data_IF_760010090488
#
_entry.id   IF_760010090488
#
_cell.length_a   1.000
_cell.length_b   1.000
_cell.length_c   1.000
_cell.angle_alpha   90.00
_cell.angle_beta   90.00
_cell.angle_gamma   90.00
#
_symmetry.space_group_name_H-M   'P 1'
#
loop_
_entity.id
_entity.type
_entity.pdbx_description
1 polymer ?
#
# COMPACT_ATOMS: atom_id res chain seq x y z
N UNK A 1 25.75 -37.02 0.94
CA UNK A 1 26.16 -35.63 1.50
C UNK A 1 25.44 -34.37 1.08
N UNK A 2 24.45 -33.98 1.50
CA UNK A 2 23.43 -32.78 1.30
C UNK A 2 24.09 -31.89 1.71
N UNK A 3 24.25 -30.72 1.44
CA UNK A 3 24.86 -29.72 1.85
C UNK A 3 23.46 -29.19 2.96
N UNK A 4 24.33 -29.18 4.35
CA UNK A 4 23.18 -28.33 5.82
C UNK A 4 23.22 -27.33 5.28
N UNK A 5 22.29 -25.97 5.00
CA UNK A 5 21.40 -24.77 5.35
C UNK A 5 21.73 -24.37 6.63
N UNK A 6 22.17 -23.09 6.64
CA UNK A 6 22.43 -22.54 8.14
C UNK A 6 20.79 -21.98 8.80
N UNK A 7 20.64 -22.48 9.77
CA UNK A 7 19.83 -22.23 11.04
C UNK A 7 19.78 -20.61 10.99
N UNK A 8 18.74 -20.41 10.35
CA UNK A 8 18.58 -18.71 10.15
C UNK A 8 17.42 -18.27 9.03
N UNK A 9 16.50 -19.33 8.89
CA UNK A 9 15.89 -18.95 7.58
C UNK A 9 14.07 -19.42 8.54
N UNK A 10 13.90 -19.16 8.98
CA UNK A 10 12.72 -19.30 10.09
C UNK A 10 11.73 -17.97 10.29
N UNK A 11 10.72 -18.06 9.15
CA UNK A 11 9.65 -16.75 9.04
C UNK A 11 9.23 -16.29 7.42
N UNK A 12 9.47 -17.19 6.69
CA UNK A 12 9.55 -16.78 5.04
C UNK A 12 7.33 -17.47 5.23
N UNK A 13 7.32 -18.50 6.31
CA UNK A 13 5.94 -18.63 5.31
C UNK A 13 5.23 -18.12 5.91
N UNK A 14 5.14 -17.35 7.50
CA UNK A 14 3.96 -15.86 7.88
C UNK A 14 3.32 -14.88 6.51
N UNK A 15 4.64 -14.55 5.65
CA UNK A 15 4.31 -13.36 4.48
C UNK A 15 4.15 -14.29 3.27
N UNK A 16 4.24 -15.17 2.96
CA UNK A 16 3.99 -15.70 2.06
C UNK A 16 2.55 -16.08 2.02
N UNK A 17 2.19 -16.97 3.29
CA UNK A 17 0.89 -17.63 3.80
C UNK A 17 -0.15 -16.36 4.01
N UNK A 18 0.50 -15.10 4.00
CA UNK A 18 -0.12 -14.12 4.50
C UNK A 18 -1.27 -13.74 3.30
N UNK A 19 0.15 -12.94 1.87
CA UNK A 19 0.24 -13.17 0.73
C UNK A 19 -1.31 -14.16 0.16
N UNK A 20 -1.03 -15.32 0.37
CA UNK A 20 -1.93 -16.28 -0.17
C UNK A 20 -3.23 -16.05 0.50
N UNK A 21 -3.25 -15.83 1.56
CA UNK A 21 -4.70 -15.85 2.74
C UNK A 21 -5.58 -14.34 1.57
N UNK A 22 -4.34 -12.91 2.08
CA UNK A 22 -4.88 -11.81 1.04
C UNK A 22 -5.34 -12.30 -0.36
N UNK A 23 -4.67 -12.71 -1.34
CA UNK A 23 -5.28 -13.30 -2.44
C UNK A 23 -6.71 -14.22 -2.23
N UNK A 24 -6.63 -14.98 -1.47
CA UNK A 24 -7.62 -15.84 -1.12
C UNK A 24 -9.29 -15.12 -0.91
N UNK A 25 -8.94 -13.77 0.23
CA UNK A 25 -9.90 -12.71 0.51
C UNK A 25 -10.29 -11.78 -0.54
N UNK A 26 -8.92 -11.12 -0.93
CA UNK A 26 -9.04 -10.29 -2.55
C UNK A 26 -8.84 -10.85 -3.53
N UNK A 27 -9.22 -11.65 -4.86
CA UNK A 27 -9.26 -12.52 -5.40
C UNK A 27 -9.06 -11.56 -7.04
N UNK A 28 -8.91 -10.09 -6.92
CA UNK A 28 -8.17 -9.36 -8.02
C UNK A 28 -7.09 -8.65 -7.71
N UNK A 29 -6.53 -9.30 -6.73
CA UNK A 29 -4.97 -8.69 -6.54
C UNK A 29 -4.32 -9.30 -7.17
N UNK A 30 -3.21 -9.25 -7.74
CA UNK A 30 -2.15 -9.89 -8.74
C UNK A 30 -1.43 -10.18 -7.34
N UNK A 31 -0.69 -11.37 -7.69
CA UNK A 31 0.58 -11.77 -6.66
C UNK A 31 1.67 -11.01 -6.27
N UNK A 32 1.93 -10.40 -7.48
CA UNK A 32 2.98 -9.29 -6.92
C UNK A 32 2.48 -8.28 -6.07
N UNK A 33 1.35 -7.58 -6.29
CA UNK A 33 0.50 -7.05 -5.13
C UNK A 33 0.69 -7.47 -4.07
N UNK A 34 0.04 -8.51 -3.60
CA UNK A 34 -0.67 -9.03 -2.55
C UNK A 34 0.61 -9.99 -1.93
N UNK A 35 2.54 -9.97 -2.40
CA UNK A 35 3.30 -9.95 -1.85
C UNK A 35 3.74 -8.94 -1.18
N UNK A 36 3.71 -7.62 -2.09
CA UNK A 36 4.09 -6.14 -1.83
C UNK A 36 3.22 -5.79 -0.99
N UNK A 37 1.59 -6.02 -0.28
CA UNK A 37 1.42 -5.38 0.42
C UNK A 37 1.82 -6.00 1.41
N UNK A 38 1.73 -7.95 1.82
CA UNK A 38 2.35 -8.21 2.89
C UNK A 38 3.68 -7.95 3.48
N UNK A 39 3.98 -7.88 2.60
CA UNK A 39 5.51 -7.43 3.26
C UNK A 39 6.23 -5.97 3.40
N UNK A 40 5.35 -4.94 3.17
CA UNK A 40 5.41 -3.51 3.77
C UNK A 40 4.44 -3.32 4.62
N UNK A 41 3.14 -3.61 4.23
CA UNK A 41 1.80 -3.45 5.43
C UNK A 41 1.79 -4.84 5.83
N UNK A 42 1.87 -6.07 5.83
CA UNK A 42 1.93 -7.12 6.71
C UNK A 42 -0.21 -7.28 7.04
N UNK A 43 -0.29 -7.13 8.36
CA UNK A 43 -1.73 -6.98 8.53
C UNK A 43 -2.17 -5.85 8.02
N UNK A 44 -1.84 -4.69 8.23
CA UNK A 44 -2.65 -3.56 7.62
C UNK A 44 -2.75 -3.20 6.34
N UNK A 45 -2.57 -4.48 5.49
CA UNK A 45 -3.10 -4.29 3.95
C UNK A 45 -4.89 -4.37 4.00
N UNK A 46 -5.25 -5.31 5.33
CA UNK A 46 -7.07 -5.26 5.40
C UNK A 46 -7.55 -3.98 5.74
N UNK A 47 -6.35 -2.92 5.83
CA UNK A 47 -7.23 -1.63 6.53
C UNK A 47 -7.14 -0.98 5.18
N UNK A 48 -5.99 -1.32 4.29
CA UNK A 48 -5.78 -0.42 2.81
C UNK A 48 -7.02 -0.90 1.96
N UNK A 49 -7.31 -2.62 1.88
CA UNK A 49 -7.99 -2.69 0.73
C UNK A 49 -9.58 -2.33 1.52
N UNK A 50 -9.58 -2.57 2.82
CA UNK A 50 -11.34 -2.01 3.51
C UNK A 50 -11.90 -3.22 3.08
N UNK A 51 -12.97 -2.30 2.40
CA UNK A 51 -14.06 -3.36 1.62
C UNK A 51 -14.06 -3.60 0.17
N UNK A 52 -12.83 -3.24 -0.32
CA UNK A 52 -12.41 -3.10 -1.76
C UNK A 52 -12.28 -4.76 -2.20
N UNK A 53 -13.67 -4.89 -3.07
CA UNK A 53 -14.00 -6.22 -4.42
C UNK A 53 -13.25 -5.72 -5.17
N UNK A 54 -12.74 -4.92 -6.00
CA UNK A 54 -11.96 -5.22 -7.20
C UNK A 54 -10.69 -3.78 -7.16
N UNK A 55 -9.93 -3.60 -8.33
CA UNK A 55 -8.99 -2.86 -8.54
C UNK A 55 -9.51 -1.44 -8.82
N UNK A 56 -10.63 -1.41 -9.20
CA UNK A 56 -11.58 -0.26 -9.11
C UNK A 56 -12.02 0.61 -8.04
N UNK A 57 -12.18 -0.51 -7.26
CA UNK A 57 -12.24 0.20 -5.66
C UNK A 57 -11.18 0.60 -4.53
N UNK A 58 -9.92 0.08 -5.79
CA UNK A 58 -8.94 1.25 -5.04
C UNK A 58 -8.14 1.87 -5.55
N UNK A 59 -9.67 2.80 -6.37
CA UNK A 59 -9.27 4.48 -7.02
C UNK A 59 -8.35 4.52 -8.31
N UNK A 60 -7.78 5.46 -7.91
CA UNK A 60 -7.11 5.36 -9.28
C UNK A 60 -5.57 4.88 -8.89
N UNK A 61 -4.98 4.64 -10.18
CA UNK A 61 -4.07 4.07 -9.83
C UNK A 61 -2.65 5.16 -10.34
N UNK A 62 -1.74 5.30 -9.42
CA UNK A 62 -0.77 6.52 -9.67
C UNK A 62 0.20 5.91 -10.62
N UNK A 63 0.38 4.47 -10.55
CA UNK A 63 1.84 4.14 -11.17
C UNK A 63 2.57 3.16 -10.38
N UNK A 64 2.92 2.05 -10.63
CA UNK A 64 4.22 1.15 -9.69
C UNK A 64 3.25 0.34 -8.78
N UNK A 65 2.13 -0.06 -8.74
CA UNK A 65 0.99 -0.66 -8.09
C UNK A 65 0.84 0.42 -6.93
N UNK A 66 0.91 1.62 -7.15
CA UNK A 66 0.43 2.47 -6.24
C UNK A 66 -0.75 3.16 -6.17
N UNK A 67 -1.87 2.72 -5.32
CA UNK A 67 -3.34 3.10 -5.29
C UNK A 67 -3.61 3.95 -4.50
N UNK A 68 -4.47 4.61 -5.20
CA UNK A 68 -5.62 5.81 -4.11
C UNK A 68 -5.83 5.04 -2.92
N UNK A 69 -6.37 4.41 -2.80
CA UNK A 69 -6.97 3.45 -1.45
C UNK A 69 -5.31 3.23 -0.14
N UNK A 70 -4.28 3.10 -0.70
CA UNK A 70 -3.19 3.08 -0.14
C UNK A 70 -2.15 4.61 0.08
N UNK A 71 -3.02 5.36 -0.49
CA UNK A 71 -2.50 7.29 0.25
C UNK A 71 -3.33 7.09 0.92
N UNK A 72 -4.45 6.88 1.28
CA UNK A 72 -5.96 7.30 2.16
C UNK A 72 -5.68 6.93 2.65
N UNK A 73 -5.27 5.38 3.02
CA UNK A 73 -4.83 4.27 4.21
C UNK A 73 -3.33 5.60 5.04
N UNK A 74 -2.46 5.75 4.67
CA UNK A 74 -1.65 6.90 4.59
C UNK A 74 -1.64 8.24 5.22
N UNK A 75 -2.60 8.33 5.19
CA UNK A 75 -3.42 9.94 5.47
C UNK A 75 -3.81 9.68 6.72
N UNK A 76 -4.38 8.19 6.73
CA UNK A 76 -5.57 8.28 7.85
C UNK A 76 -4.87 7.69 9.05
N UNK A 77 -3.84 6.95 8.89
CA UNK A 77 -2.83 5.87 9.91
C UNK A 77 -1.56 6.54 10.14
N UNK A 78 -1.11 7.11 8.94
CA UNK A 78 0.32 7.72 9.13
C UNK A 78 0.51 8.92 9.37
N UNK A 79 -0.58 9.83 9.32
CA UNK A 79 -0.83 11.73 9.18
C UNK A 79 -0.06 12.39 8.29
N UNK A 80 0.07 11.49 6.96
CA UNK A 80 0.75 11.79 5.72
C UNK A 80 -0.17 13.27 5.48
N UNK A 81 0.49 14.37 5.17
CA UNK A 81 0.37 15.35 5.02
C UNK A 81 0.61 15.68 3.34
N UNK A 82 1.59 15.44 3.55
CA UNK A 82 2.21 15.60 1.75
C UNK A 82 2.65 14.49 1.08
N UNK A 83 2.51 14.53 0.02
CA UNK A 83 3.06 13.55 -1.02
C UNK A 83 4.80 13.28 -0.35
N UNK A 84 5.42 14.22 -0.71
CA UNK A 84 6.99 13.42 -0.19
C UNK A 84 7.07 12.54 1.37
N UNK A 85 6.37 12.92 2.47
CA UNK A 85 5.93 11.76 3.44
C UNK A 85 5.71 10.67 2.73
N UNK A 86 4.66 10.43 1.50
CA UNK A 86 4.35 8.99 1.05
C UNK A 86 5.20 8.70 0.40
N UNK A 87 5.68 9.03 -0.70
CA UNK A 87 6.46 8.66 -1.37
C UNK A 87 8.05 8.63 -0.85
N UNK A 88 8.70 9.47 -0.27
CA UNK A 88 9.83 9.25 0.16
C UNK A 88 10.57 8.45 1.45
N UNK A 89 9.31 8.96 2.40
CA UNK A 89 9.76 8.09 3.87
C UNK A 89 9.04 7.38 4.20
N UNK A 90 7.90 6.77 3.43
CA UNK A 90 7.11 5.62 3.83
C UNK A 90 7.12 4.22 2.76
N UNK A 91 6.83 5.05 1.52
CA UNK A 91 7.39 4.04 0.14
C UNK A 91 7.99 4.09 -0.41
N UNK A 92 8.84 4.78 -0.67
CA UNK A 92 10.08 4.91 -1.33
C UNK A 92 9.96 4.92 -2.82
N UNK A 93 8.79 4.92 -3.40
CA UNK A 93 7.76 4.79 -4.51
C UNK A 93 8.52 5.92 -5.64
N UNK A 94 8.88 7.03 -4.97
CA UNK A 94 9.17 8.65 -5.56
C UNK A 94 10.36 8.31 -6.39
N UNK A 95 10.77 7.31 -6.44
CA UNK A 95 12.12 6.89 -7.13
C UNK A 95 11.86 6.45 -8.21
N UNK A 96 10.51 5.95 -8.84
CA UNK A 96 10.04 5.11 -9.47
C UNK A 96 8.78 5.66 -10.11
N UNK A 97 8.36 7.05 -9.04
CA UNK A 97 7.11 7.79 -10.11
C UNK A 97 7.54 8.76 -10.84
N UNK A 98 7.07 9.25 -11.77
CA UNK A 98 7.28 10.18 -12.76
C UNK A 98 7.08 11.93 -12.08
N UNK A 99 7.45 12.98 -12.64
CA UNK A 99 6.78 14.01 -12.21
C UNK A 99 5.30 14.05 -12.34
N UNK A 100 4.81 13.52 -13.55
CA UNK A 100 2.75 14.35 -13.44
C UNK A 100 2.64 13.18 -12.85
N UNK A 101 3.32 11.77 -11.88
CA UNK A 101 2.41 10.90 -11.16
C UNK A 101 2.64 11.67 -9.81
N UNK A 102 3.52 12.17 -9.41
CA UNK A 102 4.06 12.76 -8.07
C UNK A 102 2.86 13.83 -7.87
N UNK A 103 2.82 14.98 -8.80
CA UNK A 103 1.64 16.11 -9.06
C UNK A 103 0.26 15.33 -8.87
N UNK A 104 0.26 14.50 -9.51
CA UNK A 104 -1.37 13.81 -9.42
C UNK A 104 -1.14 13.47 -7.99
N UNK A 105 -0.50 12.73 -7.22
CA UNK A 105 -0.57 12.30 -5.86
C UNK A 105 -1.15 13.61 -4.91
N UNK A 106 -0.13 14.61 -5.45
CA UNK A 106 0.19 15.94 -4.68
C UNK A 106 -1.41 16.78 -4.48
N UNK A 107 -1.82 16.83 -5.78
CA UNK A 107 -3.41 17.02 -6.31
C UNK A 107 -4.68 15.91 -5.64
N UNK A 108 -4.23 14.91 -5.40
CA UNK A 108 -5.24 14.25 -4.93
C UNK A 108 -4.83 14.07 -3.27
N UNK A 109 -3.86 14.33 -2.84
CA UNK A 109 -3.70 14.52 -1.14
C UNK A 109 -3.75 15.96 -0.69
N UNK A 110 -3.74 16.62 -1.52
CA UNK A 110 -4.36 18.40 -0.94
C UNK A 110 -5.59 18.57 -0.91
N UNK A 111 -6.53 17.62 -1.56
CA UNK A 111 -7.92 17.37 -2.08
C UNK A 111 -8.44 16.65 -1.10
N UNK A 112 -7.66 15.32 -0.74
CA UNK A 112 -7.85 14.73 0.46
C UNK A 112 -7.80 15.23 1.76
N UNK A 113 -6.54 15.62 1.81
CA UNK A 113 -6.36 16.28 3.42
C UNK A 113 -7.42 17.55 4.04
N UNK A 114 -7.62 18.10 3.37
CA UNK A 114 -8.95 19.55 3.10
C UNK A 114 -10.13 18.75 3.52
N UNK A 115 -10.67 17.82 2.66
CA UNK A 115 -11.66 17.17 3.24
C UNK A 115 -11.39 16.24 4.12
N UNK A 116 -10.91 16.09 5.12
CA UNK A 116 -10.58 15.19 5.92
C UNK A 116 -10.55 16.05 7.33
N UNK A 117 -9.68 17.33 7.37
CA UNK A 117 -9.87 18.30 8.04
C UNK A 117 -11.53 19.10 7.80
N UNK A 118 -12.18 19.10 6.92
CA UNK A 118 -13.25 19.34 7.00
C UNK A 118 -14.03 18.56 8.01
N UNK A 119 -13.66 17.37 7.98
CA UNK A 119 -15.27 16.29 8.21
C UNK A 119 -14.67 15.91 10.20
N UNK A 120 -13.40 16.34 10.07
CA UNK A 120 -12.77 16.33 11.78
C UNK A 120 -13.15 17.25 12.25
N UNK A 121 -13.64 18.48 12.05
CA UNK A 121 -13.91 20.02 12.79
C UNK A 121 -15.57 20.13 12.21
N UNK A 122 -16.27 19.51 11.67
CA UNK A 122 -17.39 19.10 11.97
C UNK A 122 -18.47 18.15 13.28
#
# INVERSE_FOLDING_TARGET
AAPRQPPGAATDGSREDYAAKLRRRYPFLTESLARHYSRTYGSNTEWILGEATSLLDLGEDFGHEFYEAELKYLVDHEWVRRTEDAIWRRTKEGMWLTAEQQSRITQWLAAYVEKHQLSLAS
#
